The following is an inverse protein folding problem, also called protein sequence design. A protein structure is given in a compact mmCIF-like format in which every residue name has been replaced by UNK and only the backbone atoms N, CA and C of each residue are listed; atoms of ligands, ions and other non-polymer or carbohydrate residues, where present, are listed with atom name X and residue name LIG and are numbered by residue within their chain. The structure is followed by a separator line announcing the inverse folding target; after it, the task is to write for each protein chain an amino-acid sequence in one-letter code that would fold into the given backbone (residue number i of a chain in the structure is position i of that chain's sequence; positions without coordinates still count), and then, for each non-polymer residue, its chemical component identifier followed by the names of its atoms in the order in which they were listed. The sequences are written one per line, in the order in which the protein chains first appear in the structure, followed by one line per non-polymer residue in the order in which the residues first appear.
data_IF_422900729284
#
_entry.id   IF_422900729284
#
_cell.length_a   1.000
_cell.length_b   1.000
_cell.length_c   1.000
_cell.angle_alpha   90.00
_cell.angle_beta   90.00
_cell.angle_gamma   90.00
#
_symmetry.space_group_name_H-M   'P 1'
#
loop_
_entity.id
_entity.type
_entity.pdbx_description
1 polymer ?
#
# COMPACT_ATOMS: atom_id res chain seq x y z
N UNK A 1 30.70 40.72 10.06
CA UNK A 1 29.30 39.60 10.90
C UNK A 1 28.42 38.88 9.55
N UNK A 2 28.49 39.31 8.02
CA UNK A 2 27.99 39.21 7.10
C UNK A 2 28.09 37.94 6.50
N UNK A 3 29.36 37.73 6.51
CA UNK A 3 29.95 36.15 5.65
C UNK A 3 29.86 35.12 6.35
N UNK A 4 29.61 34.48 7.34
CA UNK A 4 29.88 33.52 8.30
C UNK A 4 28.20 33.26 8.34
N UNK A 5 27.27 34.11 7.82
CA UNK A 5 25.52 33.75 7.75
C UNK A 5 25.28 32.91 6.63
N UNK A 6 26.15 33.42 5.53
CA UNK A 6 25.64 32.88 4.04
C UNK A 6 26.84 31.39 4.16
N UNK A 7 27.05 31.25 4.54
CA UNK A 7 27.89 29.64 4.79
C UNK A 7 27.17 28.59 5.54
N UNK A 8 26.53 28.80 6.48
CA UNK A 8 25.28 28.69 7.30
C UNK A 8 24.65 28.40 6.37
N UNK A 9 24.02 29.38 5.60
CA UNK A 9 22.42 29.18 4.76
C UNK A 9 22.77 27.95 3.82
N UNK A 10 24.08 28.20 2.93
CA UNK A 10 24.49 27.12 1.97
C UNK A 10 24.40 25.38 2.86
N UNK A 11 24.71 25.38 3.44
CA UNK A 11 25.24 24.15 4.09
C UNK A 11 24.12 23.76 4.83
N UNK A 12 22.61 24.32 5.70
CA UNK A 12 21.41 23.82 5.59
C UNK A 12 20.74 24.18 4.16
N UNK A 13 21.13 24.13 3.31
CA UNK A 13 20.00 24.05 1.77
C UNK A 13 20.56 22.82 1.22
N UNK A 14 21.57 22.40 1.30
CA UNK A 14 22.19 21.42 1.11
C UNK A 14 22.05 20.01 1.50
N UNK A 15 21.37 19.93 3.18
CA UNK A 15 20.85 19.15 3.94
C UNK A 15 19.60 18.62 3.17
N UNK A 16 18.85 19.54 2.73
CA UNK A 16 17.25 19.55 2.37
C UNK A 16 17.46 18.70 1.51
N UNK A 17 18.65 18.62 0.21
CA UNK A 17 18.03 18.59 -1.13
C UNK A 17 18.70 16.94 -1.36
N UNK A 18 19.69 16.48 0.06
CA UNK A 18 20.02 14.73 0.13
C UNK A 18 19.06 14.31 0.34
N UNK A 19 17.58 14.40 0.72
CA UNK A 19 16.86 13.49 0.91
C UNK A 19 15.89 12.47 0.20
N UNK A 20 16.10 12.74 -1.10
CA UNK A 20 15.06 12.10 -2.04
C UNK A 20 15.48 11.11 -3.32
N UNK A 21 16.82 10.18 -2.71
CA UNK A 21 17.16 9.02 -3.50
C UNK A 21 16.80 7.70 -3.09
N UNK A 22 15.61 7.38 -3.80
CA UNK A 22 15.17 5.96 -3.70
C UNK A 22 14.16 5.66 -2.42
N UNK A 23 13.05 5.55 -2.77
CA UNK A 23 12.24 5.50 -1.48
C UNK A 23 11.27 4.03 -2.50
N UNK A 24 11.11 3.64 -3.79
CA UNK A 24 10.94 2.63 -4.41
C UNK A 24 11.42 1.04 -3.76
N UNK A 25 11.02 0.65 -3.25
CA UNK A 25 11.12 -0.96 -2.49
C UNK A 25 10.12 -1.69 -3.80
N UNK A 26 10.50 -2.99 -3.36
CA UNK A 26 9.83 -4.36 -4.24
C UNK A 26 8.68 -4.30 -3.50
N UNK A 27 7.33 -4.16 -4.00
CA UNK A 27 5.90 -3.85 -3.34
C UNK A 27 5.57 -5.22 -4.36
N UNK A 28 5.78 -5.74 -4.65
CA UNK A 28 5.33 -7.78 -4.53
C UNK A 28 5.15 -8.57 -3.52
N UNK A 29 4.01 -8.92 -3.19
CA UNK A 29 3.69 -9.92 -2.05
C UNK A 29 3.54 -11.38 -2.60
N UNK A 30 4.07 -11.73 -2.82
CA UNK A 30 4.75 -13.18 -3.59
C UNK A 30 4.27 -13.29 -5.08
N UNK A 31 3.94 -14.46 -5.61
CA UNK A 31 3.93 -14.76 -6.97
C UNK A 31 2.70 -14.33 -7.68
N UNK A 32 2.63 -13.62 -9.24
CA UNK A 32 1.61 -13.27 -9.69
C UNK A 32 0.60 -14.60 -10.20
N UNK A 33 -0.95 -13.83 -9.75
CA UNK A 33 -1.75 -14.88 -10.14
C UNK A 33 -1.59 -15.21 -11.29
N UNK A 34 -1.91 -16.53 -12.06
CA UNK A 34 -2.61 -17.13 -12.72
C UNK A 34 -3.79 -16.36 -13.39
N UNK A 35 -3.79 -16.78 -14.31
CA UNK A 35 -5.78 -16.59 -15.12
C UNK A 35 -6.90 -17.70 -14.54
N UNK A 36 -7.00 -18.23 -13.67
CA UNK A 36 -7.59 -19.36 -13.43
C UNK A 36 -7.84 -18.49 -11.51
N UNK A 37 -6.76 -18.61 -11.06
CA UNK A 37 -6.69 -17.68 -9.84
C UNK A 37 -7.47 -16.50 -9.53
N UNK A 38 -6.87 -15.79 -10.92
CA UNK A 38 -7.85 -14.19 -11.07
C UNK A 38 -9.48 -14.38 -11.26
N UNK A 39 -9.81 -15.56 -12.22
CA UNK A 39 -11.33 -16.03 -12.13
C UNK A 39 -12.06 -16.01 -11.06
N UNK A 40 -10.90 -16.65 -9.63
CA UNK A 40 -11.27 -17.03 -8.80
C UNK A 40 -11.36 -15.86 -7.84
N UNK A 41 -10.74 -15.05 -7.57
CA UNK A 41 -10.57 -13.85 -6.61
C UNK A 41 -11.69 -13.51 -6.89
N UNK A 42 -12.70 -13.44 -8.70
CA UNK A 42 -13.81 -12.47 -8.59
C UNK A 42 -14.59 -13.18 -8.94
N UNK A 43 -14.55 -14.70 -8.36
CA UNK A 43 -16.04 -15.36 -7.61
C UNK A 43 -16.72 -16.06 -8.75
N UNK A 44 -15.48 -16.64 -9.56
CA UNK A 44 -15.65 -17.42 -10.84
C UNK A 44 -14.58 -19.09 -10.94
N UNK A 45 -15.02 -20.14 -10.07
CA UNK A 45 -14.15 -20.67 -10.23
C UNK A 45 -15.65 -22.22 -10.02
N UNK A 46 -14.91 -23.35 -10.22
CA UNK A 46 -15.53 -24.88 -9.81
C UNK A 46 -15.73 -25.64 -8.74
N UNK A 47 -16.72 -25.82 -8.12
CA UNK A 47 -16.49 -26.50 -6.40
C UNK A 47 -15.48 -27.73 -6.79
N UNK A 48 -15.25 -28.24 -7.88
CA UNK A 48 -13.94 -29.24 -8.17
C UNK A 48 -12.81 -27.91 -7.09
N UNK A 49 -12.26 -27.16 -7.75
CA UNK A 49 -11.40 -26.54 -7.76
C UNK A 49 -10.82 -26.26 -6.47
N UNK A 50 -11.87 -26.18 -5.50
CA UNK A 50 -12.06 -25.71 -3.87
C UNK A 50 -10.98 -26.49 -2.97
N UNK A 51 -10.19 -26.11 -2.35
CA UNK A 51 -9.40 -27.22 -1.69
C UNK A 51 -9.22 -26.89 0.02
N UNK A 52 -8.90 -27.79 1.03
CA UNK A 52 -8.30 -27.75 2.18
C UNK A 52 -7.61 -26.73 2.53
N UNK A 53 -7.21 -25.85 3.28
CA UNK A 53 -5.89 -24.81 3.51
C UNK A 53 -5.59 -25.22 4.84
N UNK A 54 -3.98 -25.12 5.09
CA UNK A 54 -3.50 -24.77 6.46
C UNK A 54 -3.90 -23.77 7.14
N UNK A 55 -3.73 -23.62 8.62
CA UNK A 55 -4.42 -22.42 9.49
C UNK A 55 -2.80 -21.49 9.16
N UNK A 56 -1.56 -21.96 8.99
CA UNK A 56 -0.36 -21.34 8.04
C UNK A 56 -0.81 -20.37 7.26
N UNK A 57 -1.58 -20.53 6.77
CA UNK A 57 -1.70 -19.65 5.59
C UNK A 57 -2.24 -17.94 5.89
N UNK A 58 -2.70 -18.20 7.43
CA UNK A 58 -3.00 -16.79 8.08
C UNK A 58 -1.65 -16.57 9.18
N UNK A 59 -1.34 -17.38 9.20
CA UNK A 59 0.29 -17.29 10.58
C UNK A 59 0.62 -15.77 10.30
N UNK A 60 1.00 -15.20 11.14
CA UNK A 60 1.13 -13.38 11.31
C UNK A 60 0.32 -12.47 12.52
N UNK A 61 0.91 -11.62 13.08
CA UNK A 61 0.38 -10.63 13.53
C UNK A 61 -0.76 -9.90 12.55
N UNK A 62 -2.23 -9.95 13.07
CA UNK A 62 -3.25 -9.15 12.19
C UNK A 62 -4.35 -7.51 12.77
N UNK A 63 -3.69 -6.45 11.93
CA UNK A 63 -4.02 -5.34 12.25
C UNK A 63 -5.51 -5.24 11.89
N UNK A 64 -6.95 -5.10 12.59
CA UNK A 64 -8.24 -4.36 12.41
C UNK A 64 -7.84 -3.32 11.80
N UNK A 65 -8.58 -2.94 10.73
CA UNK A 65 -8.44 -2.36 9.68
C UNK A 65 -10.30 -1.28 10.23
N UNK A 66 -10.80 -1.22 10.96
CA UNK A 66 -11.92 -0.73 11.51
C UNK A 66 -11.17 0.75 12.18
N UNK A 67 -10.43 1.06 12.48
CA UNK A 67 -9.96 2.28 13.29
C UNK A 67 -9.17 3.23 12.26
N UNK A 68 -8.78 2.58 11.04
CA UNK A 68 -8.92 3.38 9.92
C UNK A 68 -10.46 3.91 8.92
N UNK A 69 -11.27 3.42 9.39
CA UNK A 69 -12.89 3.51 9.14
C UNK A 69 -12.80 5.09 10.24
N UNK A 70 -13.04 4.74 11.32
CA UNK A 70 -13.33 5.67 12.60
C UNK A 70 -12.95 6.82 12.34
N UNK A 71 -11.70 7.19 12.29
CA UNK A 71 -10.54 8.14 11.57
C UNK A 71 -10.71 8.69 10.43
N UNK A 72 -11.56 7.98 9.52
CA UNK A 72 -11.37 9.12 8.53
C UNK A 72 -10.65 8.77 7.50
N UNK A 73 -9.14 7.79 7.66
CA UNK A 73 -8.16 7.41 6.28
C UNK A 73 -8.92 6.70 5.41
N UNK A 74 -9.88 6.07 5.35
CA UNK A 74 -10.47 5.07 4.27
C UNK A 74 -11.19 6.12 3.33
N UNK A 75 -11.49 7.20 3.71
CA UNK A 75 -12.50 8.03 2.96
C UNK A 75 -12.13 8.30 1.19
N UNK A 76 -11.12 8.75 0.86
CA UNK A 76 -10.21 8.44 -0.45
C UNK A 76 -10.99 7.14 -1.16
N UNK A 77 -10.76 5.95 -0.26
CA UNK A 77 -11.24 4.59 -0.48
C UNK A 77 -13.09 4.39 -1.02
N UNK A 78 -13.79 5.47 0.00
CA UNK A 78 -15.37 5.60 -0.31
C UNK A 78 -15.44 6.29 -1.36
N UNK A 79 -14.57 7.54 -1.76
CA UNK A 79 -14.92 8.52 -2.72
C UNK A 79 -14.76 8.02 -3.59
N UNK A 80 -13.68 7.52 -4.13
CA UNK A 80 -13.17 6.46 -5.37
C UNK A 80 -14.54 5.47 -5.82
N UNK A 81 -14.75 4.93 -4.61
CA UNK A 81 -15.39 3.42 -5.25
C UNK A 81 -17.23 4.75 -5.34
N UNK A 82 -17.54 5.57 -4.74
CA UNK A 82 -19.02 6.42 -4.91
C UNK A 82 -18.67 6.69 -6.43
N UNK A 83 -17.71 7.12 -6.98
CA UNK A 83 -17.48 7.56 -8.22
C UNK A 83 -17.67 6.85 -9.34
N UNK A 84 -17.02 5.59 -9.38
CA UNK A 84 -16.86 4.49 -9.93
C UNK A 84 -18.67 3.49 -10.10
N UNK A 85 -19.17 3.39 -9.30
CA UNK A 85 -20.78 3.11 -9.12
C UNK A 85 -21.39 4.06 -10.12
N UNK A 86 -21.96 2.77 -10.93
CA UNK A 86 -22.46 4.08 -12.22
C UNK A 86 -24.34 3.81 -12.15
N UNK A 87 -24.60 2.74 -11.12
CA UNK A 87 -25.87 2.60 -10.92
C UNK A 87 -26.51 3.95 -10.13
#
# INVERSE_FOLDING_TARGET
MARHFGKLAVALAALFISGQACAHGHHSHGKPLTEVEKKAEAGVFDDKDVKDRNLADWEGVWQSVYPYLLNGDLDPVFKKKAAQDKR
#
